data_IF_522542468664
#
_entry.id   IF_522542468664
#
_cell.length_a   1.000
_cell.length_b   1.000
_cell.length_c   1.000
_cell.angle_alpha   90.00
_cell.angle_beta   90.00
_cell.angle_gamma   90.00
#
_symmetry.space_group_name_H-M   'P 1'
#
loop_
_entity.id
_entity.type
_entity.pdbx_description
1 polymer ?
#
# COMPACT_ATOMS: atom_id res chain seq x y z
N UNK A 1 0.46 -14.88 3.69
CA UNK A 1 -1.10 -13.93 2.89
C UNK A 1 -0.85 -13.34 1.61
N UNK A 2 -1.98 -13.89 0.71
CA UNK A 2 -1.89 -12.67 -0.60
C UNK A 2 -2.65 -12.08 -0.78
N UNK A 3 -1.74 -11.04 -1.42
CA UNK A 3 -2.35 -9.58 -2.13
C UNK A 3 -2.25 -9.75 -3.44
N UNK A 4 -3.60 -9.94 -4.37
CA UNK A 4 -4.08 -9.35 -5.59
C UNK A 4 -4.20 -8.36 -5.98
N UNK A 5 -3.33 -6.94 -6.14
CA UNK A 5 -3.80 -6.09 -6.27
C UNK A 5 -3.81 -5.05 -7.97
N UNK A 6 -4.53 -4.59 -8.51
CA UNK A 6 -4.19 -3.68 -10.03
C UNK A 6 -3.16 -3.09 -9.68
N UNK A 7 -3.11 -2.09 -8.36
CA UNK A 7 -2.35 -0.79 -8.21
C UNK A 7 -1.13 -1.27 -7.56
N UNK A 8 0.28 -1.12 -8.73
CA UNK A 8 1.63 -1.27 -8.38
C UNK A 8 2.05 -0.53 -6.95
N UNK A 9 1.07 0.75 -6.51
CA UNK A 9 1.41 1.15 -5.77
C UNK A 9 1.20 0.29 -4.07
N UNK A 10 0.36 -0.67 -4.38
CA UNK A 10 -0.12 -1.47 -3.35
C UNK A 10 1.06 -2.27 -3.36
N UNK A 11 1.26 -3.21 -4.56
CA UNK A 11 2.46 -4.19 -4.27
C UNK A 11 4.03 -3.78 -3.52
N UNK A 12 4.44 -2.48 -4.05
CA UNK A 12 5.59 -1.81 -3.88
C UNK A 12 5.70 -1.84 -2.15
N UNK A 13 4.43 -0.98 -1.48
CA UNK A 13 3.95 -0.77 -0.30
C UNK A 13 3.84 -2.27 0.70
N UNK A 14 3.10 -3.08 -0.37
CA UNK A 14 2.84 -4.44 0.73
C UNK A 14 4.70 -5.07 0.76
N UNK A 15 5.35 -5.20 0.15
CA UNK A 15 6.80 -5.42 0.22
C UNK A 15 7.60 -4.72 1.39
N UNK A 16 7.98 -3.47 0.83
CA UNK A 16 8.48 -2.38 1.90
C UNK A 16 8.06 -2.33 3.24
N UNK A 17 6.58 -2.98 3.66
CA UNK A 17 6.01 -2.99 4.99
C UNK A 17 7.02 -4.28 5.79
N UNK A 18 7.33 -5.05 4.88
CA UNK A 18 8.22 -5.90 5.69
C UNK A 18 7.01 -7.36 6.39
N UNK A 19 6.18 -7.24 6.23
CA UNK A 19 4.83 -7.98 6.58
C UNK A 19 5.23 -9.27 5.43
N UNK A 20 4.69 -10.46 5.48
CA UNK A 20 4.83 -11.88 5.28
C UNK A 20 3.52 -12.09 3.75
N UNK A 21 3.68 -10.93 3.19
CA UNK A 21 3.14 -11.40 1.61
C UNK A 21 3.82 -12.17 0.88
N UNK A 22 2.96 -12.35 0.14
CA UNK A 22 2.99 -12.65 -1.52
C UNK A 22 1.93 -11.86 -2.26
N UNK A 23 2.77 -11.84 -3.53
CA UNK A 23 1.96 -10.56 -4.31
C UNK A 23 1.93 -10.51 -5.51
N UNK A 24 0.59 -10.23 -6.36
CA UNK A 24 0.71 -10.05 -7.78
C UNK A 24 0.19 -9.42 -8.11
N UNK A 25 -0.03 -8.56 -9.65
CA UNK A 25 -0.65 -7.83 -10.43
C UNK A 25 -1.66 -8.77 -11.00
N UNK A 26 -3.09 -8.69 -10.87
CA UNK A 26 -4.08 -9.89 -11.83
C UNK A 26 -3.57 -9.30 -13.27
N UNK A 27 -3.28 -8.67 -13.48
CA UNK A 27 -3.46 -8.11 -15.32
C UNK A 27 -1.87 -8.64 -15.96
N UNK A 28 -1.11 -8.89 -14.90
CA UNK A 28 0.19 -9.84 -15.53
C UNK A 28 0.25 -11.04 -15.01
N UNK A 29 -0.62 -11.75 -14.75
CA UNK A 29 -0.93 -12.95 -14.11
C UNK A 29 -0.84 -13.73 -15.38
N UNK A 30 0.01 -14.50 -15.61
CA UNK A 30 -0.60 -16.32 -17.12
C UNK A 30 -1.18 -16.78 -16.56
N UNK A 31 -1.73 -17.46 -17.67
CA UNK A 31 -2.60 -18.21 -17.32
C UNK A 31 -1.79 -19.93 -16.45
N UNK A 32 -2.93 -20.51 -15.98
CA UNK A 32 -2.73 -21.69 -14.83
C UNK A 32 -1.49 -20.76 -13.31
N UNK A 33 -0.76 -19.79 -13.36
CA UNK A 33 -0.24 -19.39 -12.31
C UNK A 33 -0.74 -19.01 -10.92
N UNK A 34 -2.19 -18.65 -11.27
CA UNK A 34 -2.99 -18.06 -9.64
C UNK A 34 -3.28 -19.44 -8.82
N UNK A 35 -3.46 -20.71 -9.32
CA UNK A 35 -3.44 -21.80 -8.55
C UNK A 35 -2.23 -21.76 -7.57
N UNK A 36 -0.79 -21.94 -8.39
CA UNK A 36 0.28 -21.73 -7.92
C UNK A 36 0.41 -21.00 -6.97
N UNK A 37 0.21 -19.61 -6.98
CA UNK A 37 0.00 -18.66 -6.23
C UNK A 37 -1.16 -18.73 -4.30
N UNK A 38 -1.99 -19.40 -4.84
CA UNK A 38 -2.81 -19.79 -4.13
C UNK A 38 -2.50 -20.93 -2.74
N UNK A 39 -1.42 -22.14 -3.37
CA UNK A 39 -0.61 -22.79 -2.56
C UNK A 39 -0.43 -22.64 -1.23
N UNK A 40 -0.95 -22.97 -0.55
CA UNK A 40 0.26 -22.53 1.16
C UNK A 40 -0.53 -21.28 1.85
N UNK A 41 -1.23 -20.62 0.93
CA UNK A 41 -1.79 -19.23 2.02
C UNK A 41 -3.05 -19.51 2.52
N UNK A 42 -3.23 -18.38 3.65
CA UNK A 42 -4.02 -18.64 4.68
C UNK A 42 -5.28 -17.83 4.17
N UNK A 43 -4.83 -16.77 3.55
CA UNK A 43 -5.82 -15.45 3.64
C UNK A 43 -5.58 -14.71 2.38
N UNK A 44 -6.21 -14.49 1.05
CA UNK A 44 -6.48 -13.63 -0.09
C UNK A 44 -6.88 -12.20 0.14
N UNK A 45 -6.85 -11.20 -0.39
CA UNK A 45 -7.23 -9.99 -0.79
C UNK A 45 -6.95 -9.99 -1.97
N UNK A 46 -7.72 -9.55 -2.40
CA UNK A 46 -8.16 -9.37 -3.78
C UNK A 46 -8.47 -7.50 -4.02
N UNK A 47 -7.60 -6.53 -4.54
CA UNK A 47 -8.21 -5.43 -5.18
C UNK A 47 -8.14 -5.37 -6.34
N UNK A 48 -9.09 -4.44 -6.98
CA UNK A 48 -9.36 -4.60 -8.31
C UNK A 48 -10.52 -3.11 -9.09
N UNK A 49 -10.42 -2.74 -9.79
CA UNK A 49 -11.02 -1.75 -10.52
C UNK A 49 -12.37 -2.60 -11.23
N UNK A 50 -13.21 -1.63 -11.21
CA UNK A 50 -14.40 -2.29 -12.63
C UNK A 50 -15.26 -3.15 -11.80
N UNK A 51 -15.03 -4.02 -10.64
CA UNK A 51 -15.55 -4.85 -9.66
C UNK A 51 -15.84 -5.97 -10.63
N UNK A 52 -16.57 -7.36 -10.14
CA UNK A 52 -16.14 -8.69 -10.36
C UNK A 52 -16.04 -8.87 -11.37
N UNK A 53 -17.01 -8.12 -12.53
CA UNK A 53 -16.86 -8.44 -13.84
C UNK A 53 -15.41 -8.40 -14.73
N UNK A 54 -14.96 -7.29 -14.39
CA UNK A 54 -13.12 -6.81 -14.64
C UNK A 54 -12.39 -8.00 -14.34
N UNK A 55 -12.65 -9.56 -14.10
CA UNK A 55 -12.14 -10.25 -13.33
C UNK A 55 -12.06 -11.43 -12.54
N UNK A 56 -13.63 -11.80 -13.19
CA UNK A 56 -14.25 -12.82 -13.13
C UNK A 56 -14.00 -14.10 -12.60
N UNK A 57 -13.21 -14.65 -13.74
CA UNK A 57 -12.75 -16.18 -13.85
C UNK A 57 -11.07 -16.31 -12.68
N UNK A 58 -10.90 -15.28 -12.77
CA UNK A 58 -9.89 -14.80 -11.46
C UNK A 58 -10.42 -14.93 -9.95
N UNK A 59 -11.29 -14.08 -9.89
CA UNK A 59 -12.11 -14.07 -8.25
C UNK A 59 -12.61 -15.38 -8.18
N UNK A 60 -13.35 -15.93 -9.21
CA UNK A 60 -14.23 -17.51 -9.33
C UNK A 60 -13.38 -19.02 -8.79
N UNK A 61 -11.59 -18.44 -9.50
CA UNK A 61 -10.69 -19.17 -8.66
C UNK A 61 -10.36 -19.14 -7.34
N UNK A 62 -10.19 -17.81 -7.20
CA UNK A 62 -9.67 -17.79 -5.78
C UNK A 62 -10.57 -18.32 -4.76
N UNK A 63 -11.87 -17.99 -4.76
CA UNK A 63 -13.17 -18.24 -4.36
C UNK A 63 -13.24 -19.54 -4.23
N UNK A 64 -12.89 -20.30 -4.90
CA UNK A 64 -12.98 -21.98 -5.04
C UNK A 64 -11.84 -22.45 -4.59
N UNK A 65 -10.78 -21.94 -3.89
CA UNK A 65 -9.62 -22.38 -3.53
C UNK A 65 -9.77 -22.97 -2.06
N UNK A 66 -11.40 -22.10 -1.46
CA UNK A 66 -11.96 -22.63 -0.04
C UNK A 66 -10.96 -21.90 0.66
N UNK A 67 -9.80 -20.74 0.27
CA UNK A 67 -9.21 -19.80 1.37
C UNK A 67 -10.00 -18.58 1.85
N UNK A 68 -9.73 -18.09 2.66
CA UNK A 68 -10.85 -17.01 3.38
C UNK A 68 -10.31 -15.69 2.65
N UNK A 69 -11.14 -15.36 0.99
CA UNK A 69 -11.10 -14.30 0.26
C UNK A 69 -11.67 -12.95 1.09
N UNK A 70 -10.90 -12.20 0.55
CA UNK A 70 -11.27 -10.58 1.05
C UNK A 70 -11.70 -9.84 -0.28
N UNK A 71 -12.82 -9.29 -0.64
CA UNK A 71 -12.44 -8.35 -2.57
C UNK A 71 -12.91 -7.15 -1.90
N UNK A 72 -12.04 -6.31 -2.22
CA UNK A 72 -12.32 -5.13 -2.31
C UNK A 72 -12.15 -4.33 -3.46
N UNK A 73 -12.74 -2.67 -3.65
CA UNK A 73 -12.46 -1.82 -5.01
C UNK A 73 -11.05 -0.99 -4.84
N UNK A 74 -11.09 -1.22 -6.13
CA UNK A 74 -9.70 -0.14 -6.43
C UNK A 74 -10.34 1.25 -6.42
N UNK A 75 -11.55 1.66 -6.31
CA UNK A 75 -12.16 2.81 -6.20
C UNK A 75 -11.84 3.25 -4.65
N UNK A 76 -12.36 4.70 -4.56
CA UNK A 76 -12.44 5.40 -3.40
C UNK A 76 -13.72 4.74 -2.63
N UNK A 77 -15.02 4.71 -3.16
CA UNK A 77 -16.35 3.96 -2.90
C UNK A 77 -15.84 2.19 -2.51
N UNK A 78 -16.50 2.09 -1.41
CA UNK A 78 -16.44 0.04 -1.36
C UNK A 78 -18.06 -0.10 -2.41
N UNK A 79 -17.23 -1.28 -3.17
CA UNK A 79 -17.96 -2.30 -4.18
C UNK A 79 -18.66 -3.03 -3.00
N UNK A 80 -20.26 -2.99 -3.17
CA UNK A 80 -20.74 -3.85 -2.48
C UNK A 80 -21.28 -5.10 -2.90
N UNK A 81 -21.34 -5.53 -4.70
CA UNK A 81 -21.13 -6.92 -4.86
C UNK A 81 -20.01 -7.39 -4.60
N UNK A 82 -18.80 -7.36 -4.72
CA UNK A 82 -17.37 -7.83 -4.03
C UNK A 82 -17.45 -7.52 -2.65
N UNK A 83 -17.78 -6.60 -1.95
CA UNK A 83 -18.06 -6.93 -0.44
C UNK A 83 -19.18 -8.55 -0.09
N UNK A 84 -20.01 -8.58 -0.78
CA UNK A 84 -20.81 -9.64 -0.58
C UNK A 84 -20.59 -10.98 -1.04
N UNK A 85 -19.61 -11.13 -2.17
CA UNK A 85 -18.94 -12.12 -2.85
C UNK A 85 -17.93 -12.17 -1.70
N UNK A 86 -17.59 -11.94 -1.15
CA UNK A 86 -16.43 -12.14 0.35
C UNK A 86 -16.61 -13.33 1.20
N UNK A 87 -16.01 -14.32 1.22
CA UNK A 87 -16.25 -14.81 2.29
C UNK A 87 -15.86 -15.40 3.56
N UNK A 88 -15.73 -13.76 4.40
CA UNK A 88 -15.49 -12.75 5.63
C UNK A 88 -16.44 -12.77 6.13
N UNK A 89 -16.55 -11.89 6.85
CA UNK A 89 -17.55 -10.95 7.73
C UNK A 89 -17.44 -9.64 7.05
N UNK A 90 -18.53 -8.76 6.40
CA UNK A 90 -18.93 -7.79 5.69
C UNK A 90 -17.42 -6.56 6.37
N UNK A 91 -17.90 -6.35 8.26
CA UNK A 91 -16.71 -5.42 8.84
C UNK A 91 -15.28 -5.67 8.37
N UNK A 92 -14.92 -7.01 8.04
CA UNK A 92 -13.58 -7.23 7.63
C UNK A 92 -13.29 -6.68 6.18
N UNK A 93 -14.20 -6.92 5.57
CA UNK A 93 -13.98 -6.50 4.24
C UNK A 93 -13.80 -4.98 3.95
N UNK A 94 -14.81 -4.36 4.34
CA UNK A 94 -14.79 -2.54 4.82
C UNK A 94 -13.70 -2.30 5.69
N UNK A 95 -13.13 -2.77 6.80
CA UNK A 95 -11.63 -2.24 7.48
C UNK A 95 -10.52 -2.22 6.59
N UNK A 96 -10.74 -3.76 5.44
CA UNK A 96 -9.64 -3.90 4.30
C UNK A 96 -9.69 -2.64 3.23
N UNK A 97 -10.94 -2.29 3.05
CA UNK A 97 -10.78 -1.13 2.02
C UNK A 97 -10.22 -0.09 2.38
N UNK A 98 -10.84 0.37 3.97
CA UNK A 98 -10.37 1.72 4.50
C UNK A 98 -8.53 1.78 4.70
N UNK A 99 -7.93 0.24 4.69
CA UNK A 99 -6.37 0.32 4.96
C UNK A 99 -5.72 0.77 3.50
N UNK A 100 -6.71 -0.02 2.58
CA UNK A 100 -5.98 0.20 0.96
C UNK A 100 -6.59 1.15 0.66
N UNK A 101 -7.41 2.16 0.75
CA UNK A 101 -7.88 3.28 0.56
C UNK A 101 -6.50 3.99 0.68
N UNK A 102 -6.50 4.22 2.20
CA UNK A 102 -5.58 5.48 2.77
C UNK A 102 -3.96 4.84 2.13
N UNK A 103 -3.56 3.59 2.30
CA UNK A 103 -2.45 2.97 1.38
C UNK A 103 -1.49 3.45 2.33
N UNK A 104 -0.08 2.88 1.69
CA UNK A 104 1.18 3.48 2.65
C UNK A 104 1.60 2.51 2.92
N UNK A 105 2.90 2.11 3.53
CA UNK A 105 3.71 1.73 4.17
C UNK A 105 3.25 1.03 5.80
N UNK A 106 2.82 1.84 6.40
CA UNK A 106 2.23 1.89 8.14
C UNK A 106 0.84 0.71 7.83
N UNK A 107 0.12 1.17 7.10
CA UNK A 107 -1.07 0.89 6.71
C UNK A 107 -0.82 -0.88 6.38
N UNK A 108 -0.19 -0.98 5.36
CA UNK A 108 -0.22 -2.56 4.65
C UNK A 108 0.28 -3.10 5.94
N UNK A 109 1.57 -2.77 6.48
CA UNK A 109 1.69 -3.53 7.93
C UNK A 109 0.52 -3.91 8.38
N UNK A 110 0.03 -2.89 9.01
CA UNK A 110 -1.48 -3.19 10.11
C UNK A 110 -2.27 -3.83 9.69
N UNK A 111 -2.61 -3.99 8.22
CA UNK A 111 -3.31 -4.66 7.66
C UNK A 111 -3.64 -6.33 7.52
N UNK A 112 -2.02 -6.45 7.32
CA UNK A 112 -1.49 -7.87 7.30
C UNK A 112 -2.09 -8.17 9.32
N UNK A 113 -1.20 -7.61 10.12
CA UNK A 113 -1.67 -7.43 11.50
C UNK A 113 -3.08 -7.86 11.75
N UNK A 114 -4.17 -7.07 11.17
CA UNK A 114 -5.10 -7.16 11.02
C UNK A 114 -5.72 -8.51 11.23
N UNK A 115 -5.55 -8.71 9.70
CA UNK A 115 -6.06 -9.87 8.96
C UNK A 115 -5.62 -11.01 9.83
N UNK A 116 -4.23 -11.30 9.85
CA UNK A 116 -3.79 -12.50 10.86
C UNK A 116 -4.41 -12.58 12.37
N UNK A 117 -4.73 -11.59 12.91
CA UNK A 117 -5.41 -11.38 14.43
C UNK A 117 -7.16 -12.04 14.15
N UNK A 118 -7.13 -11.22 13.12
CA UNK A 118 -8.92 -11.24 13.05
C UNK A 118 -9.43 -12.95 12.64
N UNK A 119 -8.80 -13.21 11.10
CA UNK A 119 -8.88 -14.93 10.96
C UNK A 119 -8.28 -15.84 11.45
N UNK A 120 -6.98 -15.63 11.76
CA UNK A 120 -6.00 -16.69 12.06
C UNK A 120 -5.98 -16.79 13.77
N UNK A 121 -6.19 -15.85 14.68
CA UNK A 121 -5.83 -15.63 15.65
C UNK A 121 -4.79 -15.90 15.97
N UNK A 122 -4.16 -14.74 15.51
CA UNK A 122 -2.18 -14.71 15.73
C UNK A 122 -1.98 -13.78 16.79
N UNK A 123 -2.35 -13.11 17.40
CA UNK A 123 -1.80 -11.80 18.31
C UNK A 123 -0.73 -10.77 18.26
N UNK A 124 -0.53 -10.81 16.65
CA UNK A 124 0.92 -9.53 16.49
C UNK A 124 0.19 -7.98 17.29
N UNK A 125 -1.29 -7.92 17.47
CA UNK A 125 -1.67 -6.56 17.76
C UNK A 125 -1.52 -5.89 16.48
N UNK A 126 -2.55 -4.89 15.97
CA UNK A 126 -3.13 -4.20 15.33
C UNK A 126 -3.83 -2.47 15.57
N UNK A 127 -2.89 -1.54 15.25
CA UNK A 127 -4.06 0.03 14.88
C UNK A 127 -4.30 0.49 13.97
N UNK A 128 -5.62 1.25 14.19
CA UNK A 128 -6.48 1.57 13.40
C UNK A 128 -5.83 2.18 11.94
N UNK A 129 -6.09 2.44 10.55
CA UNK A 129 -5.87 3.02 9.38
C UNK A 129 -5.54 4.47 9.51
N UNK A 130 -4.50 4.67 9.10
CA UNK A 130 -4.02 6.20 9.30
C UNK A 130 -3.76 6.86 8.06
N UNK A 131 -4.54 7.91 8.06
CA UNK A 131 -4.75 8.90 6.43
C UNK A 131 -3.38 9.12 6.32
N UNK A 132 -3.01 9.03 5.07
CA UNK A 132 -1.84 9.51 4.11
C UNK A 132 -2.00 11.04 3.94
N UNK A 133 -0.66 11.69 4.46
CA UNK A 133 -0.93 12.88 3.56
C UNK A 133 -0.68 12.95 2.19
N UNK A 134 -1.80 14.23 2.05
CA UNK A 134 -1.71 14.55 0.72
C UNK A 134 -0.54 14.78 0.04
N UNK A 135 0.57 15.78 0.47
CA UNK A 135 2.10 15.84 0.20
C UNK A 135 2.93 15.70 1.06
N UNK A 136 4.14 15.09 0.46
CA UNK A 136 4.97 14.82 1.74
C UNK A 136 6.18 15.84 1.36
N UNK A 137 7.04 16.74 1.90
CA UNK A 137 8.30 17.38 2.10
C UNK A 137 9.67 16.39 2.06
N UNK A 138 10.04 16.23 0.37
CA UNK A 138 11.34 14.64 0.31
C UNK A 138 11.85 15.81 0.59
N UNK A 139 13.05 15.69 1.61
CA UNK A 139 14.35 15.90 2.03
C UNK A 139 15.39 15.13 1.54
N UNK A 140 16.13 15.51 0.27
CA UNK A 140 17.33 14.51 0.05
C UNK A 140 18.45 14.91 1.05
N UNK A 141 18.35 13.36 2.05
CA UNK A 141 19.70 13.54 2.64
C UNK A 141 20.99 14.13 2.29
N UNK A 142 21.39 14.84 2.52
CA UNK A 142 22.42 15.56 1.82
C UNK A 142 23.32 15.18 2.45
N UNK A 143 24.80 14.25 1.70
CA UNK A 143 25.94 13.44 2.16
C UNK A 143 26.34 14.83 3.55
N UNK A 144 26.95 13.92 4.32
CA UNK A 144 27.21 14.93 5.85
C UNK A 144 28.81 15.35 5.39
N UNK A 145 28.63 16.41 4.55
CA UNK A 145 29.72 17.28 4.79
C UNK A 145 30.03 17.90 5.95
N UNK A 146 30.85 17.51 6.90
CA UNK A 146 31.48 18.23 8.29
C UNK A 146 32.25 19.62 8.25
N UNK A 147 31.01 20.32 7.32
CA UNK A 147 31.29 21.52 7.64
C UNK A 147 29.77 22.45 8.39
N UNK A 148 30.58 22.97 9.69
CA UNK A 148 29.25 23.80 10.27
C UNK A 148 29.47 24.84 9.60
N UNK A 149 27.89 24.42 9.06
CA UNK A 149 27.37 26.59 8.75
C UNK A 149 26.81 26.66 10.27
N UNK A 150 27.87 27.91 10.74
CA UNK A 150 26.81 28.87 11.51
C UNK A 150 25.49 29.23 11.05
N UNK A 151 24.90 29.63 12.15
CA UNK A 151 23.25 29.58 12.11
C UNK A 151 23.08 31.15 11.73
N UNK A 152 23.01 31.25 10.72
CA UNK A 152 22.24 32.75 10.14
C UNK A 152 20.96 32.53 10.08
N UNK A 153 20.15 32.26 10.70
CA UNK A 153 18.89 32.44 11.64
C UNK A 153 18.58 33.87 12.13
N UNK A 154 18.50 34.92 11.68
CA UNK A 154 17.66 35.96 11.88
C UNK A 154 16.68 37.02 11.10
N UNK A 155 15.64 36.66 11.08
CA UNK A 155 14.41 37.34 11.04
C UNK A 155 14.88 38.58 10.96
N UNK A 156 14.45 39.69 9.59
CA UNK A 156 14.47 41.21 9.50
C UNK A 156 14.66 42.09 8.22
N UNK A 157 14.35 42.54 7.54
CA UNK A 157 14.15 42.94 6.14
C UNK A 157 15.17 43.88 5.74
N UNK A 158 16.36 43.51 5.14
CA UNK A 158 16.99 44.71 3.91
C UNK A 158 17.90 43.67 3.08
N UNK A 159 18.13 44.23 1.88
CA UNK A 159 18.61 43.81 0.73
C UNK A 159 19.51 43.10 0.97
N UNK A 160 19.67 42.00 -0.21
CA UNK A 160 20.95 41.10 -0.37
C UNK A 160 21.88 41.71 -1.37
N UNK A 161 23.25 41.77 -1.10
CA UNK A 161 24.21 42.47 -2.16
C UNK A 161 24.84 41.31 -2.97
N UNK A 162 23.89 40.87 -3.77
CA UNK A 162 24.67 40.35 -5.18
C UNK A 162 25.91 40.31 -4.87
N UNK A 163 27.33 39.85 -4.67
CA UNK A 163 28.52 39.70 -4.77
C UNK A 163 28.56 39.32 -6.35
N UNK A 164 28.92 40.18 -7.37
CA UNK A 164 29.65 39.97 -8.64
C UNK A 164 30.89 39.68 -8.91
N UNK A 165 31.01 38.27 -9.09
CA UNK A 165 31.99 37.57 -9.47
C UNK A 165 32.66 37.86 -10.84
N UNK A 166 33.79 38.55 -10.75
CA UNK A 166 34.71 39.28 -11.68
C UNK A 166 35.45 37.64 -12.03
N UNK A 167 35.26 37.90 -13.35
CA UNK A 167 35.64 36.35 -14.41
C UNK A 167 36.82 38.12 -14.67
N UNK A 168 38.11 37.70 -14.71
CA UNK A 168 39.07 37.94 -15.35
C UNK A 168 39.69 36.62 -16.43
N UNK A 169 39.68 37.46 -17.75
CA UNK A 169 40.37 36.36 -18.55
C UNK A 169 40.90 37.59 -20.02
N UNK A 170 42.35 38.05 -20.08
CA UNK A 170 42.49 38.31 -21.26
C UNK A 170 41.64 39.83 -22.19
#
# INVERSE_FOLDING_TARGET
>A
MLLLSTSDTDLITARASGANYRWANPARLVDGELPGLLRGVDVAVVRILGGYRAWQDGIDTVLASGVPTILVSGEQSPDADLTERSTVPAGIAVQTHIYLAHGGVPNLRQLHAFLSDTLLMTGFGFGPPVSTPMWVCWSARLPTSTARLSPCCTTGPAPCRQHRLHRSAL
#
